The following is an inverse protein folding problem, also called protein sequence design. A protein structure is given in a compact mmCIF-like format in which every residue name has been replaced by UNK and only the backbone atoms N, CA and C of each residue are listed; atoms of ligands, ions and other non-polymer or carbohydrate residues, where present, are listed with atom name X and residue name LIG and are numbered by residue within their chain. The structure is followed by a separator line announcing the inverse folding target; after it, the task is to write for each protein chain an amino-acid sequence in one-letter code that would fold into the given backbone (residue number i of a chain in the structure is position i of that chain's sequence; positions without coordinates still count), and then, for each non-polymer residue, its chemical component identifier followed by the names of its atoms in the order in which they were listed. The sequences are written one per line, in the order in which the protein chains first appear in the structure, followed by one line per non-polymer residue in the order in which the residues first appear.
data_IF_589072333387
#
_entry.id   IF_589072333387
#
_cell.length_a   1.000
_cell.length_b   1.000
_cell.length_c   1.000
_cell.angle_alpha   90.00
_cell.angle_beta   90.00
_cell.angle_gamma   90.00
#
_symmetry.space_group_name_H-M   'P 1'
#
loop_
_entity.id
_entity.type
_entity.pdbx_description
1 polymer ?
#
# COMPACT_ATOMS: atom_id res chain seq x y z
N UNK A 1 2.53 8.51 1.75
CA UNK A 1 2.42 8.24 0.25
C UNK A 1 2.93 6.95 -0.13
N UNK A 2 4.12 6.57 0.48
CA UNK A 2 4.59 5.12 -0.03
C UNK A 2 3.70 3.74 0.11
N UNK A 3 3.51 3.95 1.98
CA UNK A 3 2.50 2.91 2.42
C UNK A 3 1.36 2.70 1.63
N UNK A 4 1.03 3.79 1.25
CA UNK A 4 -0.26 3.43 0.68
C UNK A 4 -0.71 3.04 -0.80
N UNK A 5 0.47 3.24 -1.33
CA UNK A 5 0.96 2.74 -2.84
C UNK A 5 0.71 1.21 -2.41
N UNK A 6 2.30 1.08 -1.60
CA UNK A 6 2.15 -0.88 -0.98
C UNK A 6 0.99 -1.48 -0.92
N UNK A 7 0.31 -1.03 -0.12
CA UNK A 7 -1.27 -1.27 0.76
C UNK A 7 -1.97 -2.00 -0.72
N UNK A 8 -2.45 -0.71 -1.51
CA UNK A 8 -2.63 -0.95 -3.39
C UNK A 8 -2.44 -2.22 -3.71
N UNK A 9 -1.29 -2.39 -3.70
CA UNK A 9 -0.67 -3.09 -5.06
C UNK A 9 -0.56 -4.39 -3.95
N UNK A 10 -0.49 -4.47 -3.22
CA UNK A 10 -0.51 -6.01 -2.13
C UNK A 10 -2.02 -6.41 -2.43
N UNK A 11 -3.27 -5.74 -2.22
CA UNK A 11 -4.31 -5.89 -1.50
C UNK A 11 -4.29 -6.96 -3.20
N UNK A 12 -4.48 -6.36 -4.33
CA UNK A 12 -4.86 -6.35 -6.00
C UNK A 12 -4.12 -7.87 -6.32
N UNK A 13 -2.58 -7.82 -5.83
CA UNK A 13 -1.59 -8.87 -6.27
C UNK A 13 -2.11 -10.03 -5.47
N UNK A 14 -2.51 -10.03 -3.83
CA UNK A 14 -3.26 -11.08 -3.03
C UNK A 14 -4.29 -11.74 -3.92
N UNK A 15 -5.28 -10.93 -4.30
CA UNK A 15 -6.94 -11.64 -4.97
C UNK A 15 -5.78 -12.37 -6.59
N UNK A 16 -5.45 -11.91 -7.37
CA UNK A 16 -4.62 -12.59 -8.10
C UNK A 16 -4.26 -14.26 -7.81
N UNK A 17 -3.46 -13.88 -6.62
CA UNK A 17 -2.99 -15.06 -6.00
C UNK A 17 -3.48 -15.83 -5.73
N UNK A 18 -4.83 -15.63 -4.75
CA UNK A 18 -6.19 -16.06 -4.35
C UNK A 18 -6.69 -16.76 -5.72
N UNK A 19 -7.12 -16.21 -6.49
CA UNK A 19 -7.94 -16.57 -7.80
C UNK A 19 -7.10 -17.83 -8.76
N UNK A 20 -6.18 -17.59 -9.11
CA UNK A 20 -4.70 -18.81 -9.21
C UNK A 20 -4.68 -19.87 -8.67
N UNK A 21 -4.75 -19.82 -7.08
CA UNK A 21 -4.68 -20.81 -6.42
C UNK A 21 -6.14 -21.77 -6.21
N UNK A 22 -7.31 -21.12 -6.84
CA UNK A 22 -8.33 -21.42 -6.73
C UNK A 22 -8.65 -22.37 -7.96
N UNK A 23 -8.23 -21.43 -9.13
CA UNK A 23 -8.17 -21.94 -10.37
C UNK A 23 -7.28 -23.05 -10.35
N UNK A 24 -6.41 -23.63 -10.15
CA UNK A 24 -5.11 -24.77 -10.13
C UNK A 24 -5.64 -25.31 -9.24
N UNK A 25 -6.38 -25.41 -7.72
CA UNK A 25 -7.06 -26.44 -7.03
C UNK A 25 -8.52 -26.83 -7.37
N UNK A 26 -9.14 -26.33 -8.69
CA UNK A 26 -10.50 -27.07 -9.33
C UNK A 26 -9.35 -27.88 -10.34
N UNK A 27 -8.62 -27.90 -11.04
CA UNK A 27 -7.74 -28.26 -12.29
C UNK A 27 -7.05 -29.40 -11.38
N UNK A 28 -8.02 -30.53 -11.05
CA UNK A 28 -7.47 -32.19 -10.82
C UNK A 28 -6.33 -32.30 -11.63
N UNK A 29 -4.77 -32.10 -11.39
CA UNK A 29 -3.50 -32.24 -11.99
C UNK A 29 -2.93 -33.64 -10.63
N UNK A 30 -3.09 -34.25 -10.74
CA UNK A 30 -2.83 -36.00 -10.18
C UNK A 30 -2.27 -36.37 -10.34
N UNK A 31 -1.03 -36.23 -11.30
CA UNK A 31 0.20 -36.83 -11.36
C UNK A 31 1.36 -35.60 -11.71
N UNK A 32 1.89 -34.77 -11.41
CA UNK A 32 2.63 -33.54 -11.78
C UNK A 32 3.65 -33.57 -10.37
N UNK A 33 4.98 -33.61 -10.52
CA UNK A 33 6.08 -33.42 -9.61
C UNK A 33 5.67 -32.30 -9.05
N UNK A 34 5.88 -31.86 -7.60
CA UNK A 34 6.06 -31.12 -7.35
C UNK A 34 6.77 -29.51 -7.38
N UNK A 35 8.24 -29.58 -8.47
CA UNK A 35 8.87 -29.03 -8.78
C UNK A 35 7.58 -28.37 -10.58
N UNK A 36 7.33 -29.09 -11.52
CA UNK A 36 6.40 -28.50 -12.30
C UNK A 36 5.36 -28.48 -11.82
N UNK A 37 4.44 -28.33 -10.89
CA UNK A 37 3.12 -27.82 -10.40
C UNK A 37 3.53 -26.56 -9.97
N UNK A 38 4.90 -25.81 -9.34
CA UNK A 38 5.17 -25.12 -8.72
C UNK A 38 5.50 -23.72 -10.25
N UNK A 39 6.55 -24.86 -11.28
CA UNK A 39 6.38 -23.84 -12.66
C UNK A 39 5.12 -23.70 -12.99
N UNK A 40 4.73 -24.72 -13.30
CA UNK A 40 2.72 -24.17 -13.80
C UNK A 40 2.16 -22.99 -13.22
N UNK A 41 1.95 -23.00 -12.13
CA UNK A 41 1.50 -22.24 -11.02
C UNK A 41 2.23 -20.69 -11.09
N UNK A 42 3.00 -21.12 -11.08
CA UNK A 42 4.47 -19.07 -11.47
C UNK A 42 3.84 -19.08 -12.77
N UNK A 43 3.37 -20.08 -13.72
CA UNK A 43 3.58 -19.27 -14.78
C UNK A 43 1.48 -18.65 -15.63
N UNK A 44 1.21 -19.45 -14.90
CA UNK A 44 -0.02 -19.23 -14.61
C UNK A 44 -0.65 -18.19 -13.74
N UNK A 45 0.22 -17.39 -12.68
CA UNK A 45 0.36 -16.50 -12.17
C UNK A 45 0.84 -15.38 -12.67
N UNK A 46 1.92 -15.43 -13.78
CA UNK A 46 2.64 -14.13 -14.65
C UNK A 46 1.55 -14.44 -15.31
N UNK A 47 1.40 -14.97 -16.18
CA UNK A 47 0.35 -15.16 -17.14
C UNK A 47 -1.01 -14.08 -16.77
N UNK A 48 -1.79 -14.69 -15.73
CA UNK A 48 -2.86 -13.78 -15.36
C UNK A 48 -2.64 -12.10 -14.53
N UNK A 49 -1.21 -12.12 -14.27
CA UNK A 49 -0.82 -11.31 -14.17
C UNK A 49 -0.77 -9.54 -15.03
N UNK A 50 0.16 -10.33 -16.19
CA UNK A 50 1.13 -9.39 -17.18
C UNK A 50 -0.40 -9.32 -18.11
N UNK A 51 -1.28 -10.26 -18.26
CA UNK A 51 -2.22 -10.44 -18.98
C UNK A 51 -3.37 -9.34 -19.01
N UNK A 52 -3.70 -9.15 -17.36
CA UNK A 52 -4.61 -8.26 -16.62
C UNK A 52 -4.16 -6.84 -16.61
N UNK A 53 -2.82 -6.92 -16.45
CA UNK A 53 -1.85 -5.68 -16.51
C UNK A 53 -1.90 -4.87 -18.32
N UNK A 54 -1.40 -5.88 -18.87
CA UNK A 54 -1.75 -5.53 -20.34
C UNK A 54 -3.25 -4.56 -20.90
N UNK A 55 -4.24 -5.59 -20.68
CA UNK A 55 -5.60 -5.16 -20.79
C UNK A 55 -5.88 -3.87 -20.02
N UNK A 56 -5.66 -3.86 -18.79
CA UNK A 56 -5.99 -2.40 -17.86
C UNK A 56 -5.31 -1.49 -19.00
N UNK A 57 -4.05 -1.51 -18.77
CA UNK A 57 -3.37 -0.33 -19.36
C UNK A 57 -3.95 -0.10 -21.16
N UNK A 58 -3.81 -1.07 -21.70
CA UNK A 58 -4.69 -0.53 -23.09
C UNK A 58 -6.34 -0.09 -22.94
N UNK A 59 -7.15 -0.39 -22.27
CA UNK A 59 -8.76 0.05 -21.89
C UNK A 59 -8.45 1.64 -20.94
N UNK A 60 -7.06 1.86 -20.23
CA UNK A 60 -7.16 3.28 -19.92
C UNK A 60 -6.27 4.14 -20.85
N UNK A 61 -5.62 3.65 -21.81
CA UNK A 61 -5.42 4.07 -22.94
C UNK A 61 -6.08 4.81 -23.99
N UNK A 62 -7.24 4.02 -24.24
CA UNK A 62 -8.19 3.82 -25.39
C UNK A 62 -9.27 4.93 -24.80
N UNK A 63 -9.19 4.95 -23.07
CA UNK A 63 -10.05 6.19 -22.65
C UNK A 63 -9.08 7.47 -22.26
N UNK A 64 -8.28 8.02 -22.62
CA UNK A 64 -7.31 8.75 -22.50
C UNK A 64 -7.13 9.27 -23.97
N UNK A 65 -7.49 8.40 -25.07
CA UNK A 65 -7.51 8.88 -26.60
C UNK A 65 -9.21 9.19 -27.15
N UNK A 66 -9.45 8.36 -26.08
CA UNK A 66 -11.47 8.79 -26.63
C UNK A 66 -11.74 10.48 -25.87
N UNK A 67 -11.60 10.84 -24.85
CA UNK A 67 -11.49 11.89 -24.49
C UNK A 67 -10.82 13.14 -24.63
N UNK A 68 -9.93 12.71 -25.71
CA UNK A 68 -9.19 13.56 -26.34
C UNK A 68 -9.37 14.19 -27.83
N UNK A 69 -10.03 12.66 -28.07
CA UNK A 69 -10.77 13.10 -29.87
C UNK A 69 -11.83 13.89 -30.01
N UNK A 70 -13.29 13.59 -28.70
CA UNK A 70 -14.20 13.96 -28.44
C UNK A 70 -14.15 15.28 -27.26
N UNK A 71 -13.97 16.21 -28.01
CA UNK A 71 -14.24 17.29 -27.28
C UNK A 71 -15.46 17.54 -26.10
N UNK A 72 -15.27 16.83 -25.16
CA UNK A 72 -16.92 16.83 -24.63
C UNK A 72 -16.99 18.16 -23.29
N UNK A 73 -15.72 18.81 -23.31
CA UNK A 73 -15.37 19.92 -22.47
C UNK A 73 -17.12 20.97 -22.20
N UNK A 74 -17.65 21.25 -23.21
CA UNK A 74 -18.74 21.85 -22.67
C UNK A 74 -19.86 21.04 -22.13
N UNK A 75 -19.51 20.03 -22.24
CA UNK A 75 -20.85 19.05 -21.25
C UNK A 75 -19.92 18.24 -19.78
N UNK A 76 -19.81 18.83 -19.07
CA UNK A 76 -19.10 18.12 -17.59
C UNK A 76 -19.82 16.79 -16.75
N UNK A 77 -21.18 16.61 -17.16
CA UNK A 77 -21.61 15.28 -16.78
C UNK A 77 -21.63 14.48 -17.74
N UNK A 78 -21.59 14.40 -18.85
CA UNK A 78 -21.35 13.64 -20.07
C UNK A 78 -19.58 12.96 -19.63
N UNK A 79 -18.96 13.91 -19.73
CA UNK A 79 -17.36 13.62 -19.39
C UNK A 79 -17.34 12.37 -18.17
N UNK A 80 -18.02 13.25 -17.17
CA UNK A 80 -17.85 12.19 -16.39
C UNK A 80 -18.44 10.73 -16.42
N UNK A 81 -19.60 10.72 -17.21
CA UNK A 81 -20.24 9.37 -16.56
C UNK A 81 -19.70 8.46 -17.85
N UNK A 82 -19.25 9.11 -19.02
CA UNK A 82 -17.88 8.60 -19.86
C UNK A 82 -16.76 7.79 -18.92
N UNK A 83 -15.78 8.93 -17.96
CA UNK A 83 -15.31 8.25 -17.40
C UNK A 83 -15.45 6.81 -16.34
N UNK A 84 -16.86 6.73 -15.71
CA UNK A 84 -16.84 6.00 -14.87
C UNK A 84 -17.22 4.62 -15.72
N UNK A 85 -18.06 4.68 -16.76
CA UNK A 85 -17.81 3.82 -17.86
C UNK A 85 -16.39 3.00 -17.94
N UNK A 86 -15.53 4.28 -18.31
CA UNK A 86 -14.65 3.48 -18.79
C UNK A 86 -13.28 2.93 -17.85
N UNK A 87 -13.49 3.50 -16.41
CA UNK A 87 -12.98 2.98 -15.20
C UNK A 87 -13.61 1.58 -15.07
N UNK A 88 -14.75 1.07 -15.48
CA UNK A 88 -15.35 -0.39 -15.10
C UNK A 88 -14.70 -1.27 -16.45
N UNK A 89 -15.43 -0.56 -17.24
CA UNK A 89 -14.97 -1.38 -18.85
C UNK A 89 -13.80 -2.45 -18.49
N UNK A 90 -12.72 -2.15 -18.54
CA UNK A 90 -11.64 -3.35 -17.59
C UNK A 90 -11.59 -4.26 -17.43
N UNK A 91 -12.99 -4.07 -16.00
CA UNK A 91 -13.34 -5.62 -15.20
C UNK A 91 -14.02 -6.38 -16.28
N UNK A 92 -15.15 -5.81 -16.82
CA UNK A 92 -15.70 -6.69 -17.82
C UNK A 92 -15.31 -7.21 -18.47
N UNK A 93 -14.09 -6.80 -19.57
CA UNK A 93 -13.55 -7.63 -20.79
C UNK A 93 -12.34 -8.50 -19.94
N UNK A 94 -11.98 -8.21 -19.04
CA UNK A 94 -11.18 -9.21 -18.03
C UNK A 94 -11.67 -10.29 -18.09
N UNK A 95 -12.95 -10.32 -16.91
CA UNK A 95 -14.00 -11.40 -16.70
C UNK A 95 -14.06 -12.22 -17.67
N UNK A 96 -14.49 -11.77 -19.08
CA UNK A 96 -14.72 -12.32 -20.35
C UNK A 96 -13.71 -13.02 -20.64
N UNK A 97 -12.60 -12.30 -20.75
CA UNK A 97 -11.39 -13.24 -21.04
C UNK A 97 -10.93 -14.28 -20.20
N UNK A 98 -11.30 -14.35 -19.22
CA UNK A 98 -11.19 -15.47 -17.95
C UNK A 98 -9.57 -14.57 -17.38
N UNK A 99 -9.61 -13.41 -17.34
CA UNK A 99 -8.14 -12.97 -16.71
C UNK A 99 -9.00 -11.98 -15.03
N UNK A 100 -7.75 -11.70 -14.49
CA UNK A 100 -8.22 -10.92 -12.94
C UNK A 100 -8.62 -9.57 -13.44
N UNK A 101 -9.88 -9.35 -13.39
CA UNK A 101 -10.79 -8.49 -13.58
C UNK A 101 -10.33 -6.90 -12.11
N UNK A 102 -9.88 -7.33 -11.14
CA UNK A 102 -9.56 -6.55 -10.20
C UNK A 102 -8.39 -5.66 -10.57
N UNK A 103 -6.95 -6.55 -10.78
CA UNK A 103 -6.43 -6.10 -11.58
C UNK A 103 -5.86 -5.21 -12.65
N UNK A 104 -6.96 -5.59 -13.43
CA UNK A 104 -7.49 -4.71 -15.42
C UNK A 104 -7.49 -3.63 -14.42
N UNK A 105 -8.57 -3.22 -13.42
CA UNK A 105 -9.67 -1.80 -13.26
C UNK A 105 -7.95 -1.69 -12.47
N UNK A 106 -7.27 -2.34 -11.55
CA UNK A 106 -6.21 -1.21 -11.09
C UNK A 106 -5.11 -0.71 -11.96
N UNK A 107 -4.66 -1.18 -13.08
CA UNK A 107 -3.98 -0.95 -14.08
C UNK A 107 -4.74 0.46 -14.96
N UNK A 108 -5.61 0.12 -15.30
CA UNK A 108 -6.39 1.03 -15.84
C UNK A 108 -6.72 2.52 -15.02
N UNK A 109 -7.32 2.44 -13.78
CA UNK A 109 -6.68 3.33 -12.97
C UNK A 109 -5.75 4.33 -13.34
N UNK A 110 -4.39 3.40 -12.99
CA UNK A 110 -3.21 4.00 -12.63
C UNK A 110 -3.35 5.13 -14.01
N UNK A 111 -3.17 4.14 -14.97
CA UNK A 111 -2.95 4.80 -16.65
C UNK A 111 -4.07 5.83 -16.66
N UNK A 112 -5.48 5.92 -16.42
CA UNK A 112 -6.47 6.78 -16.26
C UNK A 112 -5.50 8.39 -15.15
N UNK A 113 -5.57 8.05 -13.94
CA UNK A 113 -4.72 9.09 -13.72
C UNK A 113 -3.81 9.67 -13.93
N UNK A 114 -3.01 9.34 -14.85
CA UNK A 114 -1.88 9.71 -15.22
C UNK A 114 -2.34 10.50 -16.85
N UNK A 115 -3.00 9.92 -17.64
CA UNK A 115 -2.65 10.50 -18.78
C UNK A 115 -4.28 10.60 -18.99
N UNK A 116 -5.45 10.42 -18.87
CA UNK A 116 -6.77 10.94 -18.77
C UNK A 116 -7.40 12.03 -17.91
N UNK A 117 -6.53 12.11 -16.69
CA UNK A 117 -6.99 13.68 -15.98
C UNK A 117 -6.78 14.62 -16.43
N UNK A 118 -5.53 15.01 -17.25
CA UNK A 118 -4.97 15.73 -17.67
C UNK A 118 -5.73 15.99 -18.94
N UNK A 119 -6.59 15.06 -19.75
CA UNK A 119 -7.36 15.76 -20.59
C UNK A 119 -8.93 16.09 -20.12
N UNK A 120 -9.28 16.30 -18.72
CA UNK A 120 -10.43 16.44 -18.67
C UNK A 120 -10.69 17.70 -18.04
N UNK A 121 -11.28 18.31 -18.20
CA UNK A 121 -11.89 19.55 -17.56
C UNK A 121 -11.82 19.83 -16.58
N UNK A 122 -11.81 20.94 -15.77
CA UNK A 122 -11.19 21.33 -14.47
C UNK A 122 -11.96 21.00 -12.79
N UNK A 123 -13.75 20.98 -13.78
CA UNK A 123 -14.98 20.85 -13.39
C UNK A 123 -14.75 19.09 -12.71
N UNK A 124 -14.76 18.59 -14.02
CA UNK A 124 -14.79 17.19 -14.54
C UNK A 124 -13.62 16.92 -13.03
N UNK A 125 -12.51 17.39 -12.93
CA UNK A 125 -11.59 16.63 -12.39
C UNK A 125 -11.78 16.37 -10.80
N UNK A 126 -12.52 17.33 -10.38
CA UNK A 126 -13.09 18.09 -9.30
C UNK A 126 -13.53 16.96 -8.70
N UNK A 127 -14.82 16.95 -9.41
CA UNK A 127 -15.80 16.42 -9.19
C UNK A 127 -15.92 14.81 -9.28
N UNK A 128 -14.99 14.08 -9.95
CA UNK A 128 -14.30 12.91 -10.23
C UNK A 128 -13.79 12.71 -9.25
N UNK A 129 -12.49 13.45 -8.22
CA UNK A 129 -12.00 13.15 -7.09
C UNK A 129 -12.98 12.80 -5.92
N UNK A 130 -13.82 13.79 -6.04
CA UNK A 130 -14.90 14.09 -4.95
C UNK A 130 -15.59 12.67 -5.17
N UNK A 131 -16.45 12.07 -6.26
CA UNK A 131 -17.50 11.37 -6.02
C UNK A 131 -16.58 9.49 -5.78
N UNK A 132 -15.72 9.71 -6.32
CA UNK A 132 -14.68 8.40 -6.18
C UNK A 132 -14.51 8.15 -4.61
N UNK A 133 -13.71 9.29 -4.16
CA UNK A 133 -13.34 9.26 -3.15
C UNK A 133 -14.61 8.82 -1.71
N UNK A 134 -15.51 9.81 -2.17
CA UNK A 134 -17.03 9.65 -1.35
C UNK A 134 -17.58 8.03 -1.65
N UNK A 135 -17.60 7.62 -2.92
CA UNK A 135 -17.75 6.31 -2.86
C UNK A 135 -16.83 5.30 -2.40
N UNK A 136 -15.54 5.59 -2.51
CA UNK A 136 -15.16 4.74 -2.14
C UNK A 136 -15.11 4.41 -0.27
N UNK A 137 -15.18 5.57 0.59
CA UNK A 137 -15.25 5.39 2.00
C UNK A 137 -16.82 4.81 1.94
N UNK A 138 -17.82 5.04 0.98
CA UNK A 138 -19.13 4.20 1.69
C UNK A 138 -19.02 2.92 1.51
N UNK A 139 -18.31 2.39 0.50
CA UNK A 139 -17.77 0.37 -0.09
C UNK A 139 -16.58 0.59 1.55
N UNK A 140 -15.87 0.96 1.50
CA UNK A 140 -15.49 0.71 3.12
C UNK A 140 -15.88 1.07 4.20
N UNK A 141 -16.75 1.74 4.44
CA UNK A 141 -17.72 1.43 5.61
C UNK A 141 -18.86 0.82 5.38
N UNK A 142 -19.29 0.37 4.25
CA UNK A 142 -20.20 -0.77 4.05
C UNK A 142 -19.29 -2.82 4.62
N UNK A 143 -17.62 -2.64 3.83
CA UNK A 143 -17.32 -3.66 4.19
C UNK A 143 -17.10 -4.03 5.33
N UNK A 144 -16.50 -2.60 6.39
CA UNK A 144 -16.22 -2.88 7.89
C UNK A 144 -18.03 -3.15 8.82
N UNK A 145 -18.50 -2.36 8.18
CA UNK A 145 -20.06 -3.10 8.69
C UNK A 145 -21.06 -4.59 8.34
N UNK A 146 -20.36 -5.26 7.11
CA UNK A 146 -20.53 -6.59 6.74
C UNK A 146 -19.58 -7.15 7.94
N UNK A 147 -18.54 -7.21 7.99
CA UNK A 147 -17.32 -7.66 8.92
C UNK A 147 -18.35 -7.73 10.34
N UNK A 148 -18.38 -6.73 10.48
CA UNK A 148 -18.97 -6.66 12.15
C UNK A 148 -20.12 -7.99 12.32
N UNK A 149 -21.37 -7.56 11.37
CA UNK A 149 -22.50 -8.31 11.08
C UNK A 149 -22.28 -9.69 11.19
N UNK A 150 -20.89 -10.01 10.20
CA UNK A 150 -20.71 -11.78 10.25
C UNK A 150 -20.08 -11.97 11.61
N UNK A 151 -19.87 -11.63 12.44
CA UNK A 151 -19.17 -12.03 13.87
C UNK A 151 -20.66 -12.92 14.67
N UNK A 152 -21.82 -12.16 14.28
CA UNK A 152 -22.83 -12.43 14.92
C UNK A 152 -23.50 -14.09 14.15
N UNK A 153 -23.40 -13.73 12.78
CA UNK A 153 -24.20 -14.40 12.14
C UNK A 153 -23.84 -16.18 11.80
N UNK A 154 -22.54 -16.36 12.40
CA UNK A 154 -22.26 -17.49 11.81
C UNK A 154 -21.82 -17.88 12.85
N UNK A 155 -21.97 -20.19 12.94
CA UNK A 155 -21.11 -20.60 14.41
C UNK A 155 -19.69 -20.67 14.35
N UNK A 156 -19.27 -20.22 14.88
CA UNK A 156 -17.63 -20.19 15.22
C UNK A 156 -17.18 -21.61 15.64
N UNK A 157 -16.46 -22.18 15.44
CA UNK A 157 -15.51 -23.06 15.90
C UNK A 157 -14.49 -22.64 16.41
N UNK A 158 -14.53 -22.10 17.87
CA UNK A 158 -12.88 -21.43 18.15
C UNK A 158 -11.83 -22.43 18.34
N UNK A 159 -10.76 -22.33 17.73
CA UNK A 159 -9.59 -23.45 17.85
C UNK A 159 -8.07 -22.15 18.42
N UNK A 160 -8.75 -21.66 19.94
CA UNK A 160 -7.56 -20.62 20.08
C UNK A 160 -6.56 -20.83 20.26
N UNK A 161 -5.79 -21.78 19.91
CA UNK A 161 -4.12 -22.10 19.71
C UNK A 161 -3.99 -22.13 18.46
N UNK A 162 -4.73 -22.06 17.31
CA UNK A 162 -4.47 -21.50 15.67
C UNK A 162 -4.74 -20.48 15.62
N UNK A 163 -5.66 -19.64 16.42
CA UNK A 163 -5.57 -17.71 16.11
C UNK A 163 -4.53 -17.40 16.43
N UNK A 164 -4.22 -17.74 17.80
CA UNK A 164 -3.13 -17.12 18.36
C UNK A 164 -1.78 -17.10 17.75
N UNK A 165 -1.39 -18.56 17.16
CA UNK A 165 -0.29 -18.74 16.45
C UNK A 165 -0.29 -17.86 14.99
N UNK A 166 -1.77 -17.77 14.15
CA UNK A 166 -1.95 -17.15 13.17
C UNK A 166 -1.69 -16.02 13.52
N UNK A 167 -1.55 -15.07 14.54
CA UNK A 167 -1.51 -13.92 14.79
C UNK A 167 -0.04 -13.47 14.54
N UNK A 168 0.63 -14.80 15.71
CA UNK A 168 2.08 -14.10 15.71
C UNK A 168 2.85 -14.28 14.26
N UNK A 169 2.40 -15.50 13.21
CA UNK A 169 3.27 -15.60 12.11
C UNK A 169 2.78 -14.54 11.25
N UNK A 170 1.70 -13.94 11.59
CA UNK A 170 0.82 -12.53 10.56
C UNK A 170 2.22 -11.59 10.96
N UNK A 171 2.56 -11.08 12.18
CA UNK A 171 2.93 -9.99 12.70
C UNK A 171 5.10 -10.37 12.20
N UNK A 172 5.25 -11.65 12.48
CA UNK A 172 6.61 -12.38 12.35
C UNK A 172 6.90 -11.85 10.59
N UNK A 173 5.70 -12.52 9.78
CA UNK A 173 5.84 -12.61 8.26
C UNK A 173 5.39 -11.12 7.82
N UNK A 174 5.48 -10.09 8.46
CA UNK A 174 5.29 -8.74 8.42
C UNK A 174 6.85 -8.63 8.65
N UNK A 175 7.27 -8.73 9.50
CA UNK A 175 8.47 -8.41 9.92
C UNK A 175 9.60 -8.28 9.15
N UNK A 176 9.33 -10.06 8.73
CA UNK A 176 10.31 -10.73 7.25
C UNK A 176 9.91 -9.66 6.01
N UNK A 177 8.75 -9.10 6.01
CA UNK A 177 8.92 -8.79 4.72
C UNK A 177 9.37 -7.14 4.80
N UNK A 178 9.21 -6.71 5.88
CA UNK A 178 9.70 -4.73 6.11
C UNK A 178 10.84 -5.14 5.75
N UNK A 179 11.41 -5.68 7.39
CA UNK A 179 12.78 -5.36 7.40
C UNK A 179 13.93 -4.96 6.16
N UNK A 180 14.09 -6.62 5.80
CA UNK A 180 14.87 -7.15 4.46
C UNK A 180 14.60 -6.14 3.33
N UNK A 181 13.11 -5.67 3.37
CA UNK A 181 12.99 -4.82 1.94
C UNK A 181 13.10 -3.47 1.91
N UNK A 182 13.39 -2.82 3.43
CA UNK A 182 14.11 -1.42 3.80
C UNK A 182 15.61 -1.41 4.04
N UNK A 183 16.01 -2.69 4.51
CA UNK A 183 17.24 -2.82 4.21
C UNK A 183 17.95 -2.86 2.56
N UNK A 184 17.44 -3.26 1.79
CA UNK A 184 17.50 -3.38 0.41
C UNK A 184 17.30 -2.11 -0.35
N UNK A 185 16.01 -1.33 0.30
CA UNK A 185 16.17 -0.19 -0.11
C UNK A 185 16.77 1.09 0.19
N UNK A 186 17.47 0.73 1.54
CA UNK A 186 18.96 1.77 1.74
C UNK A 186 19.44 1.84 1.06
N UNK A 187 20.15 0.64 0.55
CA UNK A 187 21.15 0.74 -0.47
C UNK A 187 21.20 1.67 -1.63
N UNK A 188 20.40 1.32 -2.05
CA UNK A 188 19.85 2.26 -3.42
C UNK A 188 19.16 3.61 -3.30
N UNK A 189 18.93 4.11 -2.52
CA UNK A 189 18.06 5.22 -1.66
C UNK A 189 18.68 6.10 -1.40
N UNK A 190 19.48 7.36 -1.65
CA UNK A 190 19.69 8.55 -0.71
C UNK A 190 19.26 9.09 0.28
N UNK A 191 18.07 8.96 0.60
CA UNK A 191 17.42 9.09 1.80
C UNK A 191 17.15 8.00 2.39
N UNK A 192 17.57 7.68 3.48
CA UNK A 192 17.76 6.40 4.38
C UNK A 192 16.78 6.30 4.73
N UNK A 193 16.30 5.61 5.26
CA UNK A 193 14.92 5.13 6.06
C UNK A 193 15.68 4.65 7.36
N UNK A 194 15.16 5.53 8.21
CA UNK A 194 15.69 4.96 9.93
C UNK A 194 15.19 4.27 10.22
N UNK A 195 16.14 3.33 11.47
CA UNK A 195 14.75 1.89 11.95
C UNK A 195 14.31 2.17 12.71
N UNK A 196 13.76 3.64 13.22
CA UNK A 196 12.87 3.92 14.05
C UNK A 196 11.34 4.09 13.00
N UNK A 197 11.71 4.80 11.53
CA UNK A 197 10.68 5.06 10.75
C UNK A 197 10.21 3.54 10.08
N UNK A 198 11.16 2.19 10.17
CA UNK A 198 11.20 0.53 9.56
C UNK A 198 9.78 0.20 11.04
N UNK A 199 10.58 0.35 12.55
CA UNK A 199 9.12 0.31 13.52
C UNK A 199 7.94 0.40 13.32
N UNK A 200 7.36 2.24 12.78
CA UNK A 200 6.61 2.41 12.65
C UNK A 200 5.49 1.91 11.74
N UNK A 201 6.62 1.26 9.92
CA UNK A 201 6.26 0.77 9.18
C UNK A 201 5.70 -0.58 9.63
N UNK A 202 6.57 -1.42 10.36
CA UNK A 202 5.75 -2.74 11.09
C UNK A 202 4.52 -2.59 11.51
N UNK A 203 4.31 -1.70 12.46
CA UNK A 203 3.34 -1.19 13.17
C UNK A 203 2.10 -0.72 12.64
N UNK A 204 2.10 0.09 11.63
CA UNK A 204 1.12 1.20 11.38
C UNK A 204 0.32 0.06 9.60
N UNK A 205 0.10 -1.01 9.67
CA UNK A 205 -0.23 -1.61 8.56
C UNK A 205 -1.87 -2.28 9.65
N UNK A 206 -2.42 -1.58 9.11
CA UNK A 206 -4.23 -2.39 9.40
C UNK A 206 -4.15 -3.81 8.25
N UNK A 207 -4.14 -4.50 8.28
CA UNK A 207 -5.26 -5.88 7.82
C UNK A 207 -6.22 -5.14 7.67
N UNK A 208 -7.09 -4.49 6.17
CA UNK A 208 -8.06 -4.46 5.78
C UNK A 208 -8.97 -5.51 5.66
N UNK A 209 -10.34 -5.11 5.18
CA UNK A 209 -11.20 -5.98 5.02
C UNK A 209 -11.42 -7.25 3.55
N UNK A 210 -10.07 -7.03 2.88
CA UNK A 210 -10.23 -7.04 1.95
C UNK A 210 -9.80 -8.76 1.75
N UNK A 211 -8.84 -9.48 2.92
CA UNK A 211 -8.57 -10.73 3.03
C UNK A 211 -9.66 -11.60 4.03
N UNK A 212 -10.65 -10.98 4.35
CA UNK A 212 -12.43 -11.24 4.89
C UNK A 212 -12.95 -11.89 4.03
N UNK A 213 -12.95 -10.27 2.65
CA UNK A 213 -14.33 -10.78 1.64
C UNK A 213 -13.17 -11.99 0.52
N UNK A 214 -12.10 -12.13 1.01
CA UNK A 214 -11.36 -13.11 0.18
C UNK A 214 -11.80 -14.47 0.51
N UNK A 215 -11.90 -14.35 1.96
CA UNK A 215 -11.95 -15.66 2.58
C UNK A 215 -13.17 -16.53 2.49
N UNK A 216 -14.30 -15.79 2.28
CA UNK A 216 -15.82 -16.13 1.61
C UNK A 216 -15.97 -16.23 0.23
N UNK A 217 -15.18 -15.68 -0.66
CA UNK A 217 -15.04 -16.13 -2.09
C UNK A 217 -14.41 -17.32 -2.13
N UNK A 218 -13.36 -17.73 -1.04
CA UNK A 218 -13.09 -18.89 -1.79
C UNK A 218 -13.83 -20.58 -1.49
N UNK A 219 -14.01 -20.85 -2.86
CA UNK A 219 -14.72 -22.20 -2.62
C UNK A 219 -14.31 -23.26 -2.16
N UNK A 220 -14.15 -23.38 -0.56
CA UNK A 220 -13.35 -24.43 -0.43
C UNK A 220 -14.15 -25.75 0.20
N UNK A 221 -14.48 -27.01 -0.28
CA UNK A 221 -14.86 -27.84 0.36
C UNK A 221 -13.44 -28.36 1.12
N UNK A 222 -14.31 -28.92 1.96
CA UNK A 222 -15.21 -29.03 2.72
C UNK A 222 -16.04 -27.47 3.76
N UNK A 223 -16.87 -27.79 4.16
CA UNK A 223 -17.59 -26.05 4.29
C UNK A 223 -17.10 -26.16 5.79
N UNK A 224 -16.18 -27.00 6.53
CA UNK A 224 -16.17 -27.09 7.44
C UNK A 224 -14.43 -25.70 7.71
N UNK A 225 -13.65 -26.56 6.72
CA UNK A 225 -12.60 -25.77 6.36
C UNK A 225 -12.82 -24.20 6.63
N UNK A 226 -13.53 -23.98 5.78
CA UNK A 226 -13.86 -22.73 5.09
C UNK A 226 -14.73 -21.73 6.23
N UNK A 227 -15.50 -22.50 7.02
CA UNK A 227 -15.58 -21.96 8.43
C UNK A 227 -14.29 -21.19 9.21
N UNK A 228 -13.84 -21.73 9.58
CA UNK A 228 -12.58 -21.88 10.42
C UNK A 228 -11.53 -21.07 10.03
N UNK A 229 -11.30 -20.98 8.42
CA UNK A 229 -10.83 -19.80 7.81
C UNK A 229 -10.74 -18.31 8.00
N UNK A 230 -12.59 -18.32 7.87
CA UNK A 230 -13.19 -17.33 7.94
C UNK A 230 -13.33 -16.78 8.93
N UNK A 231 -13.78 -17.76 10.44
CA UNK A 231 -13.60 -16.92 11.38
C UNK A 231 -12.34 -16.72 12.21
N UNK A 232 -11.55 -17.29 11.97
CA UNK A 232 -9.87 -16.81 12.17
C UNK A 232 -9.64 -15.44 11.27
N UNK A 233 -9.94 -15.58 10.20
CA UNK A 233 -9.43 -14.27 9.56
C UNK A 233 -10.51 -13.03 10.23
N UNK A 234 -11.36 -12.67 10.50
CA UNK A 234 -12.52 -11.91 10.84
C UNK A 234 -11.49 -11.36 12.50
N UNK A 235 -10.79 -12.92 13.37
CA UNK A 235 -10.77 -12.16 14.29
C UNK A 235 -9.25 -12.24 14.49
N UNK A 236 -8.27 -12.19 13.58
CA UNK A 236 -7.18 -11.34 13.19
C UNK A 236 -7.12 -10.14 12.33
N UNK A 237 -8.37 -9.75 11.67
CA UNK A 237 -8.56 -8.17 11.02
C UNK A 237 -9.13 -7.17 12.24
N UNK A 238 -9.98 -7.84 12.96
CA UNK A 238 -10.48 -6.74 14.52
C UNK A 238 -9.31 -7.46 15.33
N UNK A 239 -8.89 -7.99 15.43
CA UNK A 239 -7.14 -7.83 16.27
C UNK A 239 -6.85 -6.70 15.72
N UNK A 240 -6.08 -7.04 14.65
CA UNK A 240 -4.83 -6.02 13.91
C UNK A 240 -5.51 -4.51 13.41
N UNK A 241 -6.94 -4.20 13.40
CA UNK A 241 -7.89 -2.95 13.79
C UNK A 241 -7.29 -2.49 14.80
N UNK A 242 -8.09 -3.11 15.52
CA UNK A 242 -8.57 -2.41 17.47
C UNK A 242 -7.10 -2.19 17.56
N UNK A 243 -6.25 -2.94 17.82
CA UNK A 243 -5.18 -2.76 18.54
C UNK A 243 -3.95 -1.96 17.63
N UNK A 244 -3.38 -2.89 16.62
CA UNK A 244 -2.27 -1.92 15.57
C UNK A 244 -3.13 -0.34 15.50
N UNK A 245 -4.50 -0.35 14.88
CA UNK A 245 -5.17 1.10 14.91
C UNK A 245 -4.92 1.76 15.70
N UNK A 246 -5.76 1.68 16.66
CA UNK A 246 -5.91 2.31 18.15
C UNK A 246 -4.80 2.93 18.53
N UNK A 247 -3.36 2.05 18.40
CA UNK A 247 -2.02 2.06 18.84
C UNK A 247 -1.18 3.39 17.89
N UNK A 248 -1.63 3.39 17.06
CA UNK A 248 -0.81 3.74 15.51
C UNK A 248 -0.46 5.30 16.60
N UNK A 249 -2.04 5.98 16.51
CA UNK A 249 -2.16 7.38 17.03
C UNK A 249 -0.99 7.83 17.99
N UNK A 250 -1.24 6.88 19.35
CA UNK A 250 -0.08 7.32 20.38
C UNK A 250 1.51 6.95 19.87
N UNK A 251 1.49 5.98 19.58
CA UNK A 251 3.23 5.71 18.78
C UNK A 251 4.02 6.77 18.17
N UNK A 252 2.85 7.23 16.98
CA UNK A 252 3.39 8.65 16.25
C UNK A 252 3.57 9.48 16.59
N UNK A 253 2.76 10.61 18.10
CA UNK A 253 3.24 11.19 19.01
C UNK A 253 4.55 10.95 19.64
N UNK A 254 4.67 9.68 20.24
CA UNK A 254 5.73 9.71 20.87
C UNK A 254 6.97 9.69 20.26
N UNK A 255 6.78 9.18 19.17
CA UNK A 255 8.35 9.32 18.46
C UNK A 255 8.22 10.81 17.53
N UNK A 256 7.46 11.70 17.53
CA UNK A 256 7.36 13.43 16.85
C UNK A 256 7.77 13.69 18.02
N UNK A 257 7.46 13.57 19.39
CA UNK A 257 8.20 14.16 20.90
C UNK A 257 9.77 13.98 20.79
N UNK A 258 9.84 12.60 20.29
CA UNK A 258 11.28 12.05 20.31
C UNK A 258 12.43 13.08 19.30
N UNK A 259 11.95 12.99 17.99
CA UNK A 259 12.43 13.65 17.04
C UNK A 259 12.82 15.51 17.09
N UNK A 260 11.41 15.97 17.46
CA UNK A 260 11.70 17.28 17.67
C UNK A 260 12.82 17.13 19.19
N UNK A 261 13.28 16.65 20.20
CA UNK A 261 13.87 16.67 21.39
C UNK A 261 15.25 16.31 20.32
N UNK A 262 15.66 15.50 19.32
CA UNK A 262 16.71 14.84 19.06
C UNK A 262 17.17 16.17 18.31
N UNK A 263 16.05 16.90 17.25
CA UNK A 263 16.64 17.94 16.50
C UNK A 263 17.12 19.38 17.52
N UNK A 264 16.58 19.58 18.94
CA UNK A 264 16.73 20.70 19.70
C UNK A 264 18.08 20.25 20.20
N UNK A 265 18.47 19.45 20.90
CA UNK A 265 19.63 18.86 21.10
C UNK A 265 20.92 18.95 20.22
N UNK A 266 20.64 18.37 18.59
CA UNK A 266 21.63 18.59 18.07
C UNK A 266 21.71 20.05 17.62
N UNK A 267 20.93 21.07 17.65
CA UNK A 267 21.00 22.26 17.24
C UNK A 267 21.61 23.50 19.05
N UNK A 268 21.30 22.83 20.01
CA UNK A 268 22.08 22.91 20.95
C UNK A 268 23.82 22.77 21.14
N UNK A 269 23.95 21.78 20.92
CA UNK A 269 25.29 20.57 20.92
C UNK A 269 26.35 21.86 19.42
N UNK A 270 25.48 22.20 18.37
CA UNK A 270 26.10 22.82 17.12
C UNK A 270 26.82 24.25 17.85
N UNK A 271 25.33 24.96 18.22
CA UNK A 271 25.74 26.14 19.11
C UNK A 271 26.57 26.57 20.15
N UNK A 272 26.34 25.19 21.00
CA UNK A 272 27.55 25.28 22.33
C UNK A 272 28.87 25.24 21.11
N UNK A 273 29.08 24.63 20.52
CA UNK A 273 30.48 23.83 19.61
C UNK A 273 30.83 25.49 18.73
N UNK A 274 29.86 26.07 17.58
CA UNK A 274 30.29 27.63 17.48
C UNK A 274 30.54 28.50 18.63
N UNK A 275 30.13 28.65 20.13
CA UNK A 275 30.79 29.20 20.98
C UNK A 275 31.87 29.20 21.09
N UNK A 276 32.10 28.17 21.78
CA UNK A 276 33.27 27.38 22.08
C UNK A 276 34.86 27.81 20.98
N UNK A 277 34.33 27.90 19.31
CA UNK A 277 35.23 28.10 18.60
C UNK A 277 35.06 29.97 18.72
N UNK A 278 34.51 30.38 19.04
CA UNK A 278 34.26 32.24 18.92
C UNK A 278 35.19 32.26 20.11
N UNK A 279 34.91 31.66 21.41
CA UNK A 279 36.00 32.08 22.44
C UNK A 279 37.00 31.95 22.44
N UNK A 280 37.37 30.65 21.78
CA UNK A 280 39.02 30.29 21.58
C UNK A 280 39.52 31.34 20.77
N UNK A 281 39.16 31.44 19.76
CA UNK A 281 39.66 32.05 18.77
C UNK A 281 40.01 33.93 19.25
N UNK A 282 38.90 34.10 20.54
CA UNK A 282 38.82 35.39 21.25
C UNK A 282 39.98 35.49 21.99
N UNK A 283 40.15 34.13 22.65
CA UNK A 283 41.02 34.19 23.89
C UNK A 283 42.75 34.16 22.96
N UNK A 284 43.20 33.35 21.62
CA UNK A 284 43.79 33.71 21.09
C UNK A 284 44.66 34.30 20.13
N UNK A 285 43.76 35.28 19.92
CA UNK A 285 43.97 36.95 19.75
C UNK A 285 44.18 38.05 20.85
N UNK A 286 43.95 37.30 22.06
CA UNK A 286 44.54 38.41 23.01
C UNK A 286 45.69 37.43 23.41
N UNK A 287 45.92 36.42 23.37
CA UNK A 287 47.10 35.95 23.79
C UNK A 287 48.26 35.90 22.74
N UNK A 288 48.00 36.29 21.60
CA UNK A 288 48.89 36.36 20.62
C UNK A 288 48.62 37.48 19.53
N UNK A 289 48.71 38.75 19.92
CA UNK A 289 48.27 40.09 18.83
C UNK A 289 49.43 40.35 17.99
N UNK A 290 50.13 39.50 17.71
CA UNK A 290 51.17 40.12 16.81
C UNK A 290 51.51 38.95 15.31
N UNK A 291 50.44 37.64 15.05
CA UNK A 291 50.58 36.84 13.84
C UNK A 291 49.18 37.04 13.39
N UNK A 292 48.11 38.22 13.85
CA UNK A 292 46.86 38.11 12.85
C UNK A 292 46.96 39.72 11.88
N UNK A 293 47.84 40.08 11.28
CA UNK A 293 47.81 41.00 9.85
C UNK A 293 48.17 40.11 8.95
N UNK A 294 48.47 38.98 8.51
CA UNK A 294 47.93 38.44 6.78
C UNK A 294 47.25 36.87 6.83
N UNK A 295 45.92 37.38 6.87
CA UNK A 295 45.40 36.44 5.93
C UNK A 295 43.86 37.15 5.42
N UNK A 296 43.70 38.22 4.80
CA UNK A 296 42.86 38.99 4.24
C UNK A 296 42.92 39.08 2.58
N UNK A 297 43.63 38.30 2.49
CA UNK A 297 43.46 38.17 0.87
C UNK A 297 42.87 36.51 0.21
N UNK A 298 42.23 36.91 -0.74
CA UNK A 298 41.61 35.83 -1.38
C UNK A 298 40.26 35.22 -0.81
N UNK A 299 39.81 35.48 -1.06
CA UNK A 299 37.77 35.05 -2.05
C UNK A 299 37.00 36.22 -2.36
N UNK A 300 37.59 36.65 -4.01
CA UNK A 300 36.39 36.62 -5.13
C UNK A 300 36.01 35.22 -5.52
#
# INVERSE_FOLDING_TARGET
MLVFGESILNDAVSIVLTNTAEGFARDDNSMVTGWETFLQALGYFLKMFFGSAALGTLTGLISAIFLKHFDLRKTPSLEFGMMIIFAYLPYGLAEGIKLSGIMSILFSGIVMSHYTHHNLSPVTQILMQQTLRSVAFMCETCVFAFLGLSIFSFPHKFELSFVIWCIVLVLVGRAVNIFPLSYLLNFFRDHKITPKMMFIMWFSGLRGAIPYALSLHLGLEPIEKRQLIGTTTIIIVLFTILLLGSGTMPLIRIMDNEESQSRRKSKKDINLSKTEKMVKKKILAVIYPSSCRHTQVDRC
#
